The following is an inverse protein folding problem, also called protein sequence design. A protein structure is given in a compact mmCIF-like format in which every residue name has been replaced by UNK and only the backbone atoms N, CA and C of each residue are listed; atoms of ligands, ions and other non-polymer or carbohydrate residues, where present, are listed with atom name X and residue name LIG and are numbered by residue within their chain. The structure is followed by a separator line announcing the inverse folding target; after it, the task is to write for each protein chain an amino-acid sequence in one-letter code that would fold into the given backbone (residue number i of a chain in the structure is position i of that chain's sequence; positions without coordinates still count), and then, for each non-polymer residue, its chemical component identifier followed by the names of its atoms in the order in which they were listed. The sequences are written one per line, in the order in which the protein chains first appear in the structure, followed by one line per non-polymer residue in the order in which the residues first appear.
data_IF_120248926555
#
_entry.id   IF_120248926555
#
_cell.length_a   1.000
_cell.length_b   1.000
_cell.length_c   1.000
_cell.angle_alpha   90.00
_cell.angle_beta   90.00
_cell.angle_gamma   90.00
#
_symmetry.space_group_name_H-M   'P 1'
#
loop_
_entity.id
_entity.type
_entity.pdbx_description
1 polymer ?
#
# COMPACT_ATOMS: atom_id res chain seq x y z
N UNK A 1 29.44 4.33 64.49
CA UNK A 1 28.62 3.04 64.21
C UNK A 1 27.82 3.37 62.80
N UNK A 2 28.34 2.60 61.89
CA UNK A 2 27.55 3.00 60.54
C UNK A 2 26.88 1.75 59.84
N UNK A 3 25.43 1.49 60.16
CA UNK A 3 25.08 0.40 59.80
C UNK A 3 24.63 0.22 58.25
N UNK A 4 25.21 -0.50 57.76
CA UNK A 4 25.11 -0.52 55.95
C UNK A 4 24.02 -1.99 56.59
N UNK A 5 22.80 -0.98 56.22
CA UNK A 5 21.88 -2.10 54.78
C UNK A 5 21.89 -2.74 53.98
N UNK A 6 22.16 -4.11 54.13
CA UNK A 6 22.38 -4.71 52.45
C UNK A 6 21.06 -4.93 51.85
N UNK A 7 20.53 -4.49 50.94
CA UNK A 7 19.70 -4.62 49.73
C UNK A 7 19.64 -5.92 49.44
N UNK A 8 18.47 -6.45 49.59
CA UNK A 8 18.45 -8.27 49.13
C UNK A 8 17.54 -7.88 48.09
N UNK A 9 18.38 -7.35 46.58
CA UNK A 9 17.40 -7.69 45.60
C UNK A 9 17.31 -9.36 44.89
N UNK A 10 16.03 -9.19 45.33
CA UNK A 10 15.23 -10.61 44.45
C UNK A 10 15.68 -11.00 43.38
N UNK A 11 16.15 -11.99 42.91
CA UNK A 11 16.52 -11.84 41.27
C UNK A 11 15.28 -12.13 40.74
N UNK A 12 14.31 -11.60 39.98
CA UNK A 12 13.33 -11.72 38.53
C UNK A 12 14.20 -13.57 37.79
N UNK A 13 13.02 -13.74 37.65
CA UNK A 13 13.07 -15.12 37.39
C UNK A 13 13.32 -14.87 35.82
N UNK A 14 14.28 -15.45 35.56
CA UNK A 14 14.59 -14.95 33.76
C UNK A 14 13.45 -15.44 32.67
N UNK A 15 12.73 -16.76 33.02
CA UNK A 15 11.53 -17.25 32.71
C UNK A 15 10.48 -16.24 32.22
N UNK A 16 10.06 -15.13 32.94
CA UNK A 16 9.10 -14.75 32.44
C UNK A 16 9.23 -13.64 31.21
N UNK A 17 10.47 -13.32 30.64
CA UNK A 17 10.76 -12.84 29.50
C UNK A 17 9.99 -13.79 28.26
N UNK A 18 10.60 -14.93 27.93
CA UNK A 18 10.22 -16.10 27.41
C UNK A 18 9.04 -15.96 26.75
N UNK A 19 7.87 -15.86 26.98
CA UNK A 19 6.44 -16.00 27.08
C UNK A 19 5.78 -15.26 25.82
N UNK A 20 6.46 -14.33 25.66
CA UNK A 20 5.91 -13.18 24.30
C UNK A 20 6.38 -13.89 23.04
N UNK A 21 7.03 -14.89 23.33
CA UNK A 21 6.41 -15.45 21.64
C UNK A 21 5.10 -15.63 20.98
N UNK A 22 4.73 -14.77 20.00
CA UNK A 22 3.28 -14.85 19.13
C UNK A 22 3.51 -16.56 19.09
N UNK A 23 2.31 -16.58 19.92
CA UNK A 23 2.03 -18.15 19.70
C UNK A 23 1.75 -18.47 18.57
N UNK A 24 2.17 -19.92 17.62
CA UNK A 24 1.42 -19.68 16.71
C UNK A 24 0.13 -19.70 16.48
N UNK A 25 -0.48 -19.19 15.96
CA UNK A 25 -1.93 -19.03 15.98
C UNK A 25 -2.18 -20.34 14.95
N UNK A 26 -3.46 -20.84 16.17
CA UNK A 26 -3.71 -22.01 15.26
C UNK A 26 -4.77 -22.08 14.29
N UNK A 27 -4.41 -23.04 13.23
CA UNK A 27 -4.44 -22.96 12.19
C UNK A 27 -6.36 -22.88 12.05
N UNK A 28 -6.21 -22.05 11.17
CA UNK A 28 -7.82 -21.38 11.04
C UNK A 28 -9.07 -22.66 10.73
N UNK A 29 -10.28 -22.64 11.45
CA UNK A 29 -10.70 -23.56 11.13
C UNK A 29 -11.36 -23.32 9.81
N UNK A 30 -12.34 -24.89 9.75
CA UNK A 30 -12.28 -25.21 7.94
C UNK A 30 -13.73 -23.79 7.59
N UNK A 31 -14.44 -23.84 8.61
CA UNK A 31 -15.23 -22.25 7.79
C UNK A 31 -14.51 -21.47 7.71
N UNK A 32 -13.74 -20.72 8.48
CA UNK A 32 -12.88 -19.50 7.81
C UNK A 32 -12.31 -19.63 6.75
N UNK A 33 -11.38 -21.14 7.09
CA UNK A 33 -10.26 -21.41 5.57
C UNK A 33 -11.30 -21.05 4.21
N UNK A 34 -12.90 -21.43 4.39
CA UNK A 34 -13.91 -21.26 3.56
C UNK A 34 -14.00 -19.45 3.01
N UNK A 35 -14.28 -18.89 4.15
CA UNK A 35 -14.31 -17.63 4.62
C UNK A 35 -13.09 -16.58 3.59
N UNK A 36 -12.06 -17.40 3.85
CA UNK A 36 -10.52 -16.40 3.59
C UNK A 36 -10.82 -16.44 1.67
N UNK A 37 -10.62 -17.91 1.24
CA UNK A 37 -10.73 -18.37 -0.14
C UNK A 37 -11.77 -17.60 -0.71
N UNK A 38 -13.18 -17.37 -0.58
CA UNK A 38 -14.26 -16.66 -0.90
C UNK A 38 -13.87 -15.12 -1.17
N UNK A 39 -13.25 -14.59 -0.10
CA UNK A 39 -13.09 -13.09 0.22
C UNK A 39 -12.24 -13.08 -0.96
N UNK A 40 -10.84 -13.78 -0.71
CA UNK A 40 -9.71 -13.71 -1.51
C UNK A 40 -9.99 -13.52 -2.83
N UNK A 41 -10.97 -14.56 -3.54
CA UNK A 41 -11.41 -14.60 -4.64
C UNK A 41 -12.06 -13.72 -5.02
N UNK A 42 -12.91 -12.92 -4.43
CA UNK A 42 -14.10 -11.42 -4.91
C UNK A 42 -12.66 -10.60 -4.66
N UNK A 43 -11.83 -10.29 -3.91
CA UNK A 43 -10.88 -9.03 -3.70
C UNK A 43 -10.15 -9.23 -4.40
N UNK A 44 -9.65 -10.44 -5.40
CA UNK A 44 -8.56 -10.43 -6.12
C UNK A 44 -9.41 -10.68 -7.61
N UNK A 45 -10.41 -11.01 -7.70
CA UNK A 45 -10.84 -11.69 -9.42
C UNK A 45 -10.73 -10.13 -9.94
N UNK A 46 -10.62 -8.80 -9.31
CA UNK A 46 -10.81 -7.35 -10.46
C UNK A 46 -9.24 -7.26 -10.76
N UNK A 47 -8.70 -7.30 -10.24
CA UNK A 47 -7.41 -6.75 -10.21
C UNK A 47 -6.39 -7.66 -11.31
N UNK A 48 -6.70 -9.26 -10.92
CA UNK A 48 -6.08 -10.46 -11.72
C UNK A 48 -6.89 -10.23 -13.14
N UNK A 49 -8.02 -9.82 -12.94
CA UNK A 49 -8.54 -10.08 -14.65
C UNK A 49 -8.17 -8.71 -15.58
N UNK A 50 -8.02 -7.38 -14.91
CA UNK A 50 -7.46 -6.39 -15.38
C UNK A 50 -5.83 -6.28 -15.76
N UNK A 51 -5.25 -6.94 -14.78
CA UNK A 51 -3.90 -7.36 -14.84
C UNK A 51 -3.27 -7.95 -15.78
N UNK A 52 -4.68 -8.67 -15.83
CA UNK A 52 -4.11 -9.93 -17.06
C UNK A 52 -4.68 -9.60 -18.63
N UNK A 53 -5.68 -8.83 -18.84
CA UNK A 53 -5.74 -7.90 -19.94
C UNK A 53 -4.79 -7.18 -20.21
N UNK A 54 -3.85 -5.99 -19.64
CA UNK A 54 -3.16 -5.25 -19.68
C UNK A 54 -1.87 -6.06 -20.27
N UNK A 55 -1.37 -7.00 -19.57
CA UNK A 55 -0.40 -7.84 -20.42
C UNK A 55 -0.43 -8.43 -21.43
N UNK A 56 -2.00 -8.72 -21.77
CA UNK A 56 -2.00 -9.16 -23.28
C UNK A 56 -2.10 -7.83 -23.94
N UNK A 57 -3.04 -7.28 -23.62
CA UNK A 57 -2.80 -5.67 -24.36
C UNK A 57 -1.25 -5.15 -24.67
N UNK A 58 -0.68 -5.19 -23.83
CA UNK A 58 0.78 -4.70 -24.17
C UNK A 58 1.47 -5.50 -24.95
N UNK A 59 1.28 -7.03 -24.93
CA UNK A 59 2.07 -7.74 -25.68
C UNK A 59 1.66 -7.76 -27.80
N UNK A 60 0.36 -7.43 -27.33
CA UNK A 60 -0.40 -7.25 -29.07
C UNK A 60 -0.74 -6.35 -28.91
N UNK A 61 0.28 -5.10 -29.42
CA UNK A 61 0.31 -4.18 -29.53
C UNK A 61 -0.65 -2.62 -30.33
N UNK A 62 -1.27 -2.41 -28.52
CA UNK A 62 -2.28 -0.97 -28.88
C UNK A 62 -1.01 0.20 -29.28
N UNK A 63 -2.01 1.41 -29.34
CA UNK A 63 -1.54 2.90 -29.58
C UNK A 63 -0.91 2.87 -28.71
N UNK A 64 0.44 3.72 -28.48
CA UNK A 64 1.22 4.04 -27.13
C UNK A 64 0.57 4.88 -26.19
N UNK A 65 -0.44 5.75 -26.26
CA UNK A 65 -0.88 6.50 -25.25
C UNK A 65 -2.23 5.13 -24.64
N UNK A 66 -2.95 4.32 -25.13
CA UNK A 66 -3.84 3.32 -24.94
C UNK A 66 -2.95 2.52 -23.58
N UNK A 67 -1.40 2.04 -23.85
CA UNK A 67 -0.47 1.39 -23.49
C UNK A 67 0.21 1.89 -22.06
N UNK A 68 0.10 3.24 -22.27
CA UNK A 68 0.62 4.03 -21.17
C UNK A 68 -0.38 3.79 -19.99
N UNK A 69 -1.82 4.06 -20.14
CA UNK A 69 -2.76 4.14 -19.16
C UNK A 69 -3.17 2.42 -18.86
N UNK A 70 -2.85 1.15 -19.53
CA UNK A 70 -2.81 -0.23 -19.13
C UNK A 70 -1.65 -0.25 -18.45
N UNK A 71 -0.73 0.18 -19.31
CA UNK A 71 0.39 0.29 -17.87
C UNK A 71 0.63 0.59 -16.04
N UNK A 72 -0.32 2.07 -16.02
CA UNK A 72 -0.08 2.61 -15.18
C UNK A 72 -1.54 1.98 -14.60
N UNK A 73 -2.92 2.71 -15.18
CA UNK A 73 -3.89 2.19 -14.35
C UNK A 73 -4.58 1.26 -14.15
N UNK A 74 -4.54 0.13 -15.07
CA UNK A 74 -4.88 -1.05 -14.79
C UNK A 74 -3.70 -1.83 -14.40
N UNK A 75 -2.43 -1.67 -14.33
CA UNK A 75 -0.83 -2.77 -14.61
C UNK A 75 -0.45 -2.32 -13.08
N UNK A 76 -0.62 -1.41 -13.34
CA UNK A 76 0.42 -1.04 -11.84
C UNK A 76 -0.92 -0.43 -10.70
N UNK A 77 -2.07 0.00 -10.78
CA UNK A 77 -2.91 0.79 -9.52
C UNK A 77 -3.39 -0.87 -9.70
N UNK A 78 -4.48 -1.67 -10.49
CA UNK A 78 -4.86 -2.65 -10.33
C UNK A 78 -4.61 -3.66 -10.00
N UNK A 79 -3.24 -4.30 -10.80
CA UNK A 79 -2.12 -5.43 -10.39
C UNK A 79 -1.42 -5.10 -9.44
N UNK A 80 -1.20 -4.40 -9.38
CA UNK A 80 0.04 -4.38 -8.24
C UNK A 80 -0.40 -3.54 -6.83
N UNK A 81 -1.09 -2.44 -6.70
CA UNK A 81 -1.22 -1.85 -5.61
C UNK A 81 -2.39 -2.47 -5.02
N UNK A 82 -3.62 -3.01 -6.02
CA UNK A 82 -4.99 -3.12 -5.00
C UNK A 82 -4.38 -4.51 -4.49
N UNK A 83 -3.95 -5.48 -5.48
CA UNK A 83 -3.64 -7.11 -5.37
C UNK A 83 -2.15 -7.15 -3.77
N UNK A 84 -1.75 -6.04 -3.77
CA UNK A 84 -0.69 -6.36 -2.60
C UNK A 84 -0.66 -7.04 -1.40
N UNK A 85 -1.48 -5.90 -0.88
CA UNK A 85 -2.33 -5.97 0.51
C UNK A 85 -3.19 -7.54 0.96
N UNK A 86 -4.51 -7.62 -0.49
CA UNK A 86 -4.79 -8.66 0.04
C UNK A 86 -4.21 -9.81 -0.26
N UNK A 87 -3.17 -10.10 -0.95
CA UNK A 87 -2.29 -11.26 -1.18
C UNK A 87 -1.57 -11.56 0.04
N UNK A 88 -0.98 -10.41 0.85
CA UNK A 88 -0.05 -10.24 1.91
C UNK A 88 -0.80 -10.86 3.06
N UNK A 89 -2.17 -10.50 3.24
CA UNK A 89 -3.26 -11.04 3.84
C UNK A 89 -3.13 -12.07 4.09
N UNK A 90 -4.16 -12.30 3.43
CA UNK A 90 -4.39 -14.25 2.77
C UNK A 90 -3.37 -15.33 2.97
N UNK A 91 -2.46 -14.40 2.21
CA UNK A 91 -0.83 -15.89 2.85
C UNK A 91 -0.89 -16.06 4.03
N UNK A 92 -0.71 -14.68 4.68
CA UNK A 92 -0.52 -15.02 6.18
C UNK A 92 -1.60 -15.64 6.61
N UNK A 93 -2.63 -15.89 6.63
CA UNK A 93 -4.15 -16.03 7.31
C UNK A 93 -4.13 -17.83 6.90
N UNK A 94 -3.72 -17.63 5.73
CA UNK A 94 -3.99 -19.08 5.33
C UNK A 94 -2.96 -19.84 6.04
N UNK A 95 -1.70 -19.33 6.07
CA UNK A 95 -0.42 -20.62 6.79
C UNK A 95 -0.74 -20.09 8.10
N UNK A 96 -1.19 -19.66 8.60
CA UNK A 96 -2.10 -19.19 10.18
C UNK A 96 -0.41 -18.75 10.79
N UNK A 97 0.44 -17.42 10.02
CA UNK A 97 1.15 -16.42 10.10
C UNK A 97 1.31 -15.22 10.87
N UNK A 98 1.49 -14.84 11.32
CA UNK A 98 1.41 -13.13 11.77
C UNK A 98 0.84 -12.23 10.38
N UNK A 99 0.07 -11.41 10.42
CA UNK A 99 -0.18 -10.34 9.37
C UNK A 99 0.81 -9.75 9.12
N UNK A 100 1.52 -9.55 8.22
CA UNK A 100 2.85 -8.35 8.13
C UNK A 100 1.90 -6.71 8.46
N UNK A 101 2.75 -6.09 9.56
CA UNK A 101 1.97 -4.83 10.12
C UNK A 101 1.90 -3.79 8.43
N UNK A 102 2.28 -3.97 7.05
CA UNK A 102 2.18 -3.43 6.13
C UNK A 102 1.47 -3.64 5.29
N UNK A 103 0.68 -5.13 5.50
CA UNK A 103 -0.46 -5.12 4.23
C UNK A 103 -1.71 -4.99 4.63
N UNK A 104 -2.16 -4.62 5.84
CA UNK A 104 -3.40 -4.21 5.90
C UNK A 104 -4.00 -2.49 5.95
N UNK A 105 -2.44 -1.63 6.16
CA UNK A 105 -2.42 -0.32 6.30
C UNK A 105 -2.55 -0.12 4.75
N UNK A 106 -1.47 -0.81 4.38
CA UNK A 106 -1.16 -0.15 2.79
C UNK A 106 -2.89 -1.00 1.64
N UNK A 107 -3.64 -1.63 2.10
CA UNK A 107 -4.93 -2.07 1.34
C UNK A 107 -5.89 -1.23 1.90
N UNK A 108 -5.61 -0.19 3.12
CA UNK A 108 -6.44 0.54 3.77
C UNK A 108 -6.58 1.83 2.90
N UNK A 109 -5.43 2.01 3.19
CA UNK A 109 -5.14 3.21 1.80
C UNK A 109 -5.31 3.13 0.95
N UNK A 110 -5.13 2.39 -0.19
CA UNK A 110 -5.73 1.69 -1.29
C UNK A 110 -7.36 2.16 -1.18
N UNK A 111 -8.22 1.28 -0.60
CA UNK A 111 -9.77 1.42 -0.32
C UNK A 111 -9.66 3.05 -0.12
N UNK A 112 -9.44 3.57 0.73
CA UNK A 112 -9.81 5.00 1.01
C UNK A 112 -9.10 5.82 0.02
N UNK A 113 -8.36 5.35 -0.95
CA UNK A 113 -8.32 6.52 -2.46
C UNK A 113 -9.06 6.18 -3.26
N UNK A 114 -9.35 4.94 -3.40
CA UNK A 114 -10.14 4.59 -4.18
C UNK A 114 -11.84 5.60 -4.04
N UNK A 115 -12.36 5.39 -2.22
CA UNK A 115 -13.45 5.89 -2.33
C UNK A 115 -13.41 7.54 -2.29
N UNK A 116 -12.20 8.31 -2.23
CA UNK A 116 -11.66 9.71 -2.34
C UNK A 116 -11.82 10.12 -3.25
N UNK A 117 -11.42 9.46 -3.87
CA UNK A 117 -11.18 9.93 -5.96
C UNK A 117 -12.57 9.42 -6.28
N UNK A 118 -13.14 8.38 -6.03
CA UNK A 118 -14.97 8.50 -6.57
C UNK A 118 -15.93 9.94 -5.85
N UNK A 119 -15.26 10.45 -4.67
CA UNK A 119 -16.43 11.24 -3.96
C UNK A 119 -15.89 12.63 -5.35
N UNK A 120 -15.26 13.04 -5.49
CA UNK A 120 -14.91 14.12 -6.49
C UNK A 120 -15.14 14.11 -8.06
N UNK A 121 -14.49 12.60 -8.80
CA UNK A 121 -14.12 12.26 -9.63
C UNK A 121 -15.53 12.09 -10.83
N UNK A 122 -16.36 12.77 -11.48
CA UNK A 122 -17.37 12.12 -12.12
C UNK A 122 -17.15 11.03 -12.96
N UNK A 123 -18.38 10.64 -13.38
CA UNK A 123 -18.25 9.14 -14.27
C UNK A 123 -19.11 8.41 -13.97
N UNK A 124 -19.94 7.51 -14.73
CA UNK A 124 -20.85 6.15 -14.20
C UNK A 124 -19.62 5.28 -14.28
N UNK A 125 -20.21 4.91 -13.10
CA UNK A 125 -19.75 3.46 -12.69
C UNK A 125 -18.64 3.66 -11.90
N UNK A 126 -17.71 4.91 -11.25
CA UNK A 126 -16.80 5.22 -11.08
C UNK A 126 -17.35 4.97 -9.25
N UNK A 127 -18.52 5.30 -8.97
CA UNK A 127 -19.41 4.95 -7.34
C UNK A 127 -18.84 3.37 -6.81
N UNK A 128 -20.05 3.03 -8.36
CA UNK A 128 -20.14 1.51 -8.13
C UNK A 128 -18.48 0.77 -7.84
N UNK A 129 -17.65 0.69 -8.83
CA UNK A 129 -16.19 0.63 -8.54
C UNK A 129 -15.45 0.81 -7.10
N UNK A 130 -15.79 1.70 -6.84
CA UNK A 130 -15.43 2.31 -4.97
C UNK A 130 -16.14 1.96 -4.30
N UNK A 131 -17.34 1.39 -4.47
CA UNK A 131 -18.25 0.36 -3.55
C UNK A 131 -17.58 -0.57 -3.25
N UNK A 132 -17.76 -1.57 -4.71
CA UNK A 132 -17.53 -2.83 -4.74
C UNK A 132 -15.83 -3.34 -3.84
N UNK A 133 -14.50 -2.37 -4.21
CA UNK A 133 -13.18 -2.09 -3.68
C UNK A 133 -13.47 -2.21 -2.12
N UNK A 134 -14.60 -1.34 -1.74
CA UNK A 134 -14.83 -1.09 -0.07
C UNK A 134 -15.40 -2.37 0.67
N UNK A 135 -16.28 -3.05 -0.09
CA UNK A 135 -17.40 -4.18 0.38
C UNK A 135 -15.99 -5.43 0.03
N UNK A 136 -15.67 -5.51 -0.95
CA UNK A 136 -14.59 -6.67 -0.88
C UNK A 136 -13.61 -6.73 0.00
N UNK A 137 -13.26 -5.57 0.39
CA UNK A 137 -11.97 -5.77 1.35
C UNK A 137 -12.39 -5.72 2.71
N UNK A 138 -13.71 -4.91 2.68
CA UNK A 138 -14.47 -4.69 4.52
C UNK A 138 -14.66 -6.65 4.62
N UNK A 139 -15.26 -7.44 3.19
CA UNK A 139 -14.95 -9.08 3.93
C UNK A 139 -13.76 -9.25 3.90
N UNK A 140 -12.93 -9.09 3.25
CA UNK A 140 -11.62 -9.73 3.40
C UNK A 140 -11.11 -9.41 4.66
N UNK A 141 -11.34 -8.15 5.24
CA UNK A 141 -10.64 -7.84 6.41
C UNK A 141 -11.98 -8.66 7.71
N UNK A 142 -12.95 -8.81 7.60
CA UNK A 142 -13.69 -9.60 8.45
C UNK A 142 -13.27 -11.32 8.29
N UNK A 143 -12.86 -11.58 7.10
CA UNK A 143 -12.15 -12.80 7.58
C UNK A 143 -11.06 -13.27 7.83
N UNK A 144 -10.00 -12.10 8.25
CA UNK A 144 -8.57 -12.45 8.83
C UNK A 144 -8.74 -12.15 9.69
N UNK A 145 -8.26 -13.26 11.02
CA UNK A 145 -7.95 -13.71 12.14
C UNK A 145 -7.82 -12.69 13.04
N UNK A 146 -6.78 -12.10 13.07
CA UNK A 146 -6.30 -10.92 13.78
C UNK A 146 -5.22 -9.77 13.27
N UNK A 147 -6.70 -8.67 12.32
CA UNK A 147 -5.88 -7.39 12.07
C UNK A 147 -5.50 -6.81 13.06
N UNK A 148 -3.92 -5.84 12.94
CA UNK A 148 -3.67 -5.29 13.61
C UNK A 148 -4.45 -4.23 14.41
N UNK A 149 -4.57 -3.73 15.43
CA UNK A 149 -5.29 -2.88 16.12
C UNK A 149 -4.81 -0.99 15.35
N UNK A 150 -5.78 -0.10 15.21
CA UNK A 150 -5.60 1.13 14.79
C UNK A 150 -4.12 2.07 15.51
N UNK A 151 -4.24 1.87 16.90
CA UNK A 151 -3.66 2.62 17.65
C UNK A 151 -2.67 1.94 17.93
N UNK A 152 -2.02 1.07 17.41
CA UNK A 152 -0.75 0.72 16.91
C UNK A 152 -0.21 0.63 15.74
N UNK A 153 -1.10 1.75 14.62
CA UNK A 153 -0.36 2.07 12.85
C UNK A 153 -0.14 3.22 13.39
N UNK A 154 -0.22 4.34 13.83
CA UNK A 154 0.44 5.31 14.22
C UNK A 154 2.04 5.57 15.30
N UNK A 155 3.01 5.56 14.66
CA UNK A 155 4.56 5.67 15.42
C UNK A 155 4.73 6.77 15.97
N UNK A 156 4.67 8.05 15.41
CA UNK A 156 5.13 8.95 14.88
C UNK A 156 5.36 9.43 13.40
N UNK A 157 5.94 10.65 13.23
CA UNK A 157 6.22 11.27 11.90
C UNK A 157 7.60 10.67 11.48
N UNK A 158 7.84 9.60 10.66
CA UNK A 158 8.62 9.40 9.91
C UNK A 158 9.88 10.58 9.27
N UNK A 159 10.91 10.92 9.61
CA UNK A 159 11.73 12.77 9.22
C UNK A 159 11.66 12.71 7.87
N UNK A 160 12.38 11.59 7.10
CA UNK A 160 12.93 11.26 5.72
C UNK A 160 11.10 11.21 5.04
N UNK A 161 10.48 10.20 5.33
CA UNK A 161 9.28 9.59 4.68
C UNK A 161 7.93 10.79 4.68
N UNK A 162 7.47 11.97 5.15
CA UNK A 162 6.70 12.67 5.69
C UNK A 162 7.09 14.22 4.83
N UNK A 163 8.52 14.66 4.57
CA UNK A 163 8.56 15.81 4.00
C UNK A 163 8.54 14.92 1.92
N UNK A 164 9.19 13.80 1.79
CA UNK A 164 8.13 13.01 0.62
C UNK A 164 7.06 12.77 0.02
N UNK A 165 6.06 12.55 1.43
CA UNK A 165 4.85 12.71 1.24
C UNK A 165 4.11 13.75 1.09
N UNK A 166 4.59 15.14 1.57
CA UNK A 166 4.17 16.42 1.18
C UNK A 166 4.57 16.63 -0.39
N UNK A 167 5.66 16.26 -0.17
CA UNK A 167 6.43 16.80 -1.87
C UNK A 167 5.79 15.87 -2.85
N UNK A 168 5.44 14.78 -2.71
CA UNK A 168 4.09 14.19 -3.39
C UNK A 168 2.77 14.52 -3.52
N UNK A 169 2.26 14.75 -2.38
CA UNK A 169 0.57 15.28 -2.36
C UNK A 169 0.68 16.40 -3.42
N UNK A 170 1.70 17.39 -3.25
CA UNK A 170 1.95 18.64 -4.04
C UNK A 170 2.15 18.82 -5.98
N UNK A 171 3.07 17.29 -6.08
CA UNK A 171 3.51 17.02 -7.32
C UNK A 171 2.05 15.96 -7.89
N UNK A 172 1.25 15.64 -7.32
CA UNK A 172 0.40 14.86 -8.25
C UNK A 172 -1.18 15.55 -7.36
N UNK A 173 -1.07 16.19 -6.85
CA UNK A 173 -2.18 17.12 -7.01
C UNK A 173 -2.65 17.90 -8.07
N UNK A 174 -2.14 18.68 -8.76
CA UNK A 174 -2.21 19.21 -9.78
C UNK A 174 -3.03 18.15 -10.73
N UNK A 175 -2.28 17.32 -11.27
CA UNK A 175 -2.22 16.18 -12.39
C UNK A 175 -3.82 14.84 -11.45
N UNK A 176 -4.20 15.37 -10.25
CA UNK A 176 -5.55 14.96 -10.59
C UNK A 176 -6.47 15.76 -10.18
N UNK A 177 -6.24 16.85 -10.61
CA UNK A 177 -7.20 18.37 -10.93
C UNK A 177 -7.45 17.48 -12.05
N UNK A 178 -6.48 18.12 -13.12
CA UNK A 178 -5.97 17.11 -14.65
C UNK A 178 -6.82 16.33 -14.99
N UNK A 179 -6.93 15.19 -14.58
CA UNK A 179 -7.42 13.88 -14.78
C UNK A 179 -9.01 14.04 -14.82
N UNK A 180 -9.22 14.70 -12.95
CA UNK A 180 -10.60 14.96 -13.02
C UNK A 180 -11.70 16.00 -14.12
N UNK A 181 -10.34 17.06 -14.76
CA UNK A 181 -11.38 17.58 -15.69
C UNK A 181 -11.38 17.19 -16.71
N UNK A 182 -10.61 16.39 -17.19
CA UNK A 182 -10.63 15.28 -18.35
C UNK A 182 -11.69 14.27 -18.86
N UNK A 183 -12.24 13.58 -17.66
CA UNK A 183 -12.83 12.73 -17.53
C UNK A 183 -14.69 13.72 -17.04
N UNK A 184 -14.72 14.90 -16.52
CA UNK A 184 -15.52 15.68 -16.98
C UNK A 184 -15.87 16.57 -17.84
N UNK A 185 -15.24 16.76 -18.88
CA UNK A 185 -15.17 17.10 -20.51
C UNK A 185 -15.42 16.52 -21.31
N UNK A 186 -14.37 15.32 -21.49
CA UNK A 186 -14.19 14.73 -22.65
C UNK A 186 -15.01 13.50 -22.60
N UNK A 187 -15.35 12.97 -23.58
CA UNK A 187 -16.76 11.89 -24.71
C UNK A 187 -15.33 11.50 -25.64
N UNK A 188 -14.43 10.97 -25.23
CA UNK A 188 -13.41 9.93 -25.54
C UNK A 188 -13.91 8.57 -25.07
N UNK A 189 -12.83 7.44 -26.13
CA UNK A 189 -13.31 6.19 -25.38
C UNK A 189 -12.44 6.22 -23.59
N UNK A 190 -11.25 7.04 -23.37
CA UNK A 190 -10.67 7.13 -22.39
C UNK A 190 -11.91 7.60 -21.40
N UNK A 191 -12.73 8.19 -21.72
CA UNK A 191 -13.57 8.83 -20.15
C UNK A 191 -14.58 7.82 -20.49
N UNK A 192 -15.26 7.35 -21.44
CA UNK A 192 -16.22 6.20 -21.65
C UNK A 192 -15.82 5.15 -20.68
N UNK A 193 -14.45 4.27 -20.61
CA UNK A 193 -13.40 3.26 -20.43
C UNK A 193 -13.16 3.85 -18.55
N UNK A 194 -13.39 5.04 -18.08
CA UNK A 194 -13.14 5.71 -16.56
C UNK A 194 -11.47 5.96 -16.78
N UNK A 195 -10.31 5.86 -17.88
CA UNK A 195 -8.77 5.52 -17.55
C UNK A 195 -8.75 7.17 -17.03
N UNK A 196 -9.44 8.11 -17.27
CA UNK A 196 -9.08 8.93 -16.44
C UNK A 196 -8.80 9.27 -14.90
N UNK A 197 -10.44 8.57 -14.47
CA UNK A 197 -10.68 8.18 -13.19
C UNK A 197 -9.56 7.57 -12.49
N UNK A 198 -8.96 6.22 -12.78
CA UNK A 198 -8.29 5.31 -12.96
C UNK A 198 -6.72 5.74 -12.58
N UNK A 199 -6.34 6.82 -13.43
CA UNK A 199 -5.12 7.88 -13.38
C UNK A 199 -5.23 8.75 -12.08
N UNK A 200 -6.05 9.16 -11.87
CA UNK A 200 -6.30 10.07 -10.48
C UNK A 200 -6.67 9.37 -9.23
N UNK A 201 -7.03 7.82 -9.49
CA UNK A 201 -7.29 7.28 -8.26
C UNK A 201 -5.49 6.69 -8.04
N UNK A 202 -5.64 6.62 -8.86
CA UNK A 202 -3.65 5.94 -9.03
C UNK A 202 -2.54 6.60 -8.20
N UNK A 203 -2.46 8.54 -8.29
CA UNK A 203 -2.03 9.29 -7.99
C UNK A 203 -2.30 9.50 -6.38
N UNK A 204 -4.00 9.49 -6.21
CA UNK A 204 -4.10 9.62 -5.06
C UNK A 204 -3.74 8.67 -3.99
N UNK A 205 -3.76 6.93 -4.67
CA UNK A 205 -3.20 5.72 -4.08
C UNK A 205 -1.59 6.23 -3.82
N UNK A 206 -0.50 6.48 -4.51
CA UNK A 206 0.62 6.67 -4.07
C UNK A 206 0.55 7.75 -2.87
N UNK A 207 0.06 8.70 -3.00
CA UNK A 207 0.10 9.72 -2.07
C UNK A 207 -0.12 9.14 -0.69
N UNK A 208 -1.11 8.52 -0.57
CA UNK A 208 -1.95 7.84 1.28
C UNK A 208 -1.24 7.19 1.01
N UNK A 209 -0.67 5.92 0.64
CA UNK A 209 0.68 5.12 0.76
C UNK A 209 1.49 5.29 1.01
N UNK A 210 2.08 6.53 0.95
CA UNK A 210 3.23 7.13 1.34
C UNK A 210 3.11 8.01 2.47
N UNK A 211 2.17 8.40 3.05
CA UNK A 211 1.21 8.82 4.14
C UNK A 211 1.28 7.85 5.19
N UNK A 212 0.51 6.71 4.76
CA UNK A 212 0.73 5.96 5.56
C UNK A 212 1.94 5.62 5.96
N UNK A 213 2.98 5.20 4.88
CA UNK A 213 4.46 4.84 5.29
C UNK A 213 5.21 6.05 6.00
N UNK A 214 4.81 7.08 6.27
CA UNK A 214 5.68 8.41 6.64
C UNK A 214 5.08 8.52 8.22
N UNK A 215 3.97 7.54 8.61
CA UNK A 215 3.23 7.41 9.92
C UNK A 215 3.43 6.27 10.56
N UNK A 216 3.86 5.22 9.86
CA UNK A 216 3.98 4.29 10.41
C UNK A 216 5.13 3.13 10.09
N UNK A 217 6.15 3.11 11.06
CA UNK A 217 7.00 2.75 11.33
C UNK A 217 7.20 1.05 10.86
N UNK A 218 5.85 0.29 10.97
CA UNK A 218 5.58 -1.08 10.48
C UNK A 218 4.73 -0.98 8.60
N UNK A 219 4.74 0.19 8.20
CA UNK A 219 4.06 0.43 7.03
C UNK A 219 5.40 0.51 6.35
N UNK A 220 7.15 0.33 6.36
CA UNK A 220 7.98 0.31 5.45
C UNK A 220 7.92 0.00 3.84
N UNK A 221 6.68 -1.26 3.61
CA UNK A 221 6.56 -1.87 2.48
C UNK A 221 5.75 -0.93 1.99
N UNK A 222 5.45 -0.04 2.11
CA UNK A 222 3.88 0.53 1.92
C UNK A 222 4.64 1.71 1.28
N UNK A 223 5.99 2.47 1.22
CA UNK A 223 6.47 2.86 0.69
C UNK A 223 7.45 2.84 -0.50
N UNK A 224 7.65 1.32 -0.76
CA UNK A 224 8.54 0.98 -1.70
C UNK A 224 7.24 0.68 -2.45
N UNK A 225 6.03 0.38 -2.30
CA UNK A 225 4.64 0.32 -3.30
C UNK A 225 4.60 1.60 -4.36
N UNK A 226 4.09 2.88 -2.99
CA UNK A 226 4.15 3.89 -3.22
C UNK A 226 5.62 4.20 -4.55
N UNK A 227 6.39 3.96 -4.27
CA UNK A 227 7.89 4.26 -4.63
C UNK A 227 7.69 3.78 -5.75
N UNK A 228 7.71 2.67 -6.49
CA UNK A 228 7.66 1.75 -7.42
C UNK A 228 6.98 2.43 -8.40
N UNK A 229 4.98 2.46 -7.75
CA UNK A 229 4.10 3.09 -8.67
C UNK A 229 4.43 4.41 -9.09
N UNK A 230 5.00 5.32 -8.41
CA UNK A 230 5.46 6.39 -8.75
C UNK A 230 6.37 6.75 -9.87
N UNK A 231 7.84 5.55 -9.61
CA UNK A 231 8.45 5.64 -10.43
C UNK A 231 7.89 5.05 -11.85
N UNK A 232 7.23 3.96 -12.01
CA UNK A 232 6.52 3.30 -13.14
C UNK A 232 5.87 4.42 -13.30
N UNK A 233 4.69 5.34 -12.97
CA UNK A 233 4.23 6.47 -13.61
C UNK A 233 5.43 7.17 -14.53
N UNK A 234 6.22 7.70 -14.12
CA UNK A 234 7.47 8.09 -14.28
C UNK A 234 8.03 8.22 -15.34
N UNK A 235 8.65 6.93 -15.45
CA UNK A 235 9.13 6.43 -16.52
C UNK A 235 8.32 5.93 -17.69
N UNK A 236 7.19 5.29 -17.60
CA UNK A 236 6.46 4.82 -18.33
C UNK A 236 5.63 6.33 -19.18
N UNK A 237 5.43 7.07 -18.48
CA UNK A 237 4.82 8.41 -19.53
C UNK A 237 6.44 9.05 -20.24
N UNK A 238 7.04 8.84 -20.04
CA UNK A 238 8.53 9.26 -20.58
C UNK A 238 8.83 8.03 -21.74
N UNK A 239 8.41 7.12 -21.77
CA UNK A 239 8.75 6.16 -23.27
C UNK A 239 7.55 6.05 -23.44
N UNK A 240 6.46 6.01 -23.06
CA UNK A 240 5.17 5.89 -23.67
C UNK A 240 3.84 6.79 -24.24
N UNK A 241 4.54 8.10 -23.87
CA UNK A 241 3.55 9.30 -24.26
C UNK A 241 4.62 10.28 -24.65
N UNK A 242 4.69 11.71 -24.13
CA UNK A 242 5.84 12.11 -24.73
C UNK A 242 6.21 12.44 -23.16
N UNK A 243 7.80 13.12 -23.43
CA UNK A 243 8.38 13.68 -21.89
C UNK A 243 7.79 15.58 -21.35
N UNK A 244 7.61 14.85 -20.63
CA UNK A 244 7.22 16.22 -19.92
C UNK A 244 7.77 16.37 -18.23
N UNK A 245 7.87 17.62 -18.05
CA UNK A 245 8.32 17.88 -16.85
C UNK A 245 7.86 17.26 -15.75
N UNK A 246 6.70 16.80 -15.81
CA UNK A 246 5.63 15.61 -14.70
C UNK A 246 6.40 14.68 -14.93
N UNK A 247 6.40 13.96 -15.68
CA UNK A 247 6.72 12.40 -15.86
C UNK A 247 8.40 12.24 -15.03
N UNK A 248 9.54 13.13 -15.44
CA UNK A 248 10.42 13.48 -15.02
C UNK A 248 10.43 13.60 -13.23
N UNK A 249 9.92 14.56 -13.09
CA UNK A 249 9.12 14.79 -11.30
C UNK A 249 9.05 13.46 -10.83
N UNK A 250 7.86 13.30 -11.19
CA UNK A 250 7.37 11.77 -10.78
C UNK A 250 8.05 10.35 -10.61
N UNK A 251 9.43 10.19 -11.87
CA UNK A 251 10.11 9.29 -11.81
C UNK A 251 11.18 9.41 -10.77
N UNK A 252 11.80 10.98 -10.29
CA UNK A 252 12.35 11.36 -9.34
C UNK A 252 12.11 11.24 -8.23
N UNK A 253 11.09 11.65 -7.91
CA UNK A 253 9.99 11.38 -6.67
C UNK A 253 10.02 10.41 -6.50
N UNK A 254 9.49 9.02 -7.29
CA UNK A 254 8.86 7.87 -7.31
C UNK A 254 10.51 7.24 -6.58
N UNK A 255 11.62 7.43 -7.12
CA UNK A 255 13.27 7.13 -6.62
C UNK A 255 13.89 7.34 -6.00
N UNK A 256 13.46 8.65 -4.86
CA UNK A 256 13.99 8.78 -4.31
C UNK A 256 13.02 8.47 -3.21
N UNK A 257 11.82 8.07 -2.82
CA UNK A 257 10.75 7.31 -1.79
C UNK A 257 11.36 5.95 -2.00
N UNK A 258 11.93 4.96 -3.12
CA UNK A 258 12.28 3.67 -3.60
C UNK A 258 13.61 3.92 -2.56
N UNK A 259 14.77 4.73 -2.78
CA UNK A 259 16.15 4.86 -2.04
C UNK A 259 15.77 4.74 -0.73
N UNK A 260 15.08 6.11 0.06
CA UNK A 260 14.63 6.43 1.10
C UNK A 260 14.21 4.83 1.87
N UNK A 261 13.42 4.18 1.55
CA UNK A 261 12.99 3.23 2.37
C UNK A 261 13.54 2.08 1.89
N UNK A 262 14.63 1.56 1.03
CA UNK A 262 15.51 0.90 1.14
C UNK A 262 17.09 0.96 2.02
N UNK A 263 17.14 2.00 1.90
CA UNK A 263 18.14 2.67 3.21
C UNK A 263 17.34 2.51 4.70
N UNK A 264 16.41 3.10 5.06
CA UNK A 264 16.03 2.99 6.31
C UNK A 264 15.89 1.25 7.08
N UNK A 265 15.91 -0.03 5.46
CA UNK A 265 15.45 -1.30 6.09
C UNK A 265 17.16 -1.56 5.95
N UNK A 266 17.99 -1.17 5.71
CA UNK A 266 19.68 -1.70 5.54
C UNK A 266 20.10 -1.07 7.50
N UNK A 267 19.95 -0.14 7.88
CA UNK A 267 19.90 0.69 8.97
C UNK A 267 18.97 -0.02 10.01
N UNK A 268 18.05 -0.70 9.90
CA UNK A 268 17.42 -1.14 11.40
C UNK A 268 18.38 -2.52 11.23
N UNK A 269 18.53 -3.29 10.43
CA UNK A 269 19.26 -4.61 10.02
C UNK A 269 20.06 -4.42 11.19
N UNK A 270 21.43 -3.43 10.67
CA UNK A 270 22.38 -3.29 11.32
C UNK A 270 22.74 -2.85 12.54
N UNK A 271 21.53 -2.37 13.26
CA UNK A 271 21.44 -1.86 15.04
C UNK A 271 21.65 -3.59 15.54
N UNK A 272 22.23 -4.19 16.31
CA UNK A 272 22.39 -5.11 16.95
C UNK A 272 22.23 -4.81 18.31
N UNK A 273 20.78 -5.41 18.82
CA UNK A 273 20.59 -5.59 20.09
C UNK A 273 21.70 -5.07 21.26
N UNK A 274 22.08 -4.03 21.25
CA UNK A 274 23.04 -3.47 22.35
C UNK A 274 22.76 -3.66 23.53
N UNK A 275 23.39 -4.51 24.61
CA UNK A 275 23.59 -5.32 25.44
C UNK A 275 22.87 -4.25 26.40
N UNK A 276 21.74 -3.89 27.25
CA UNK A 276 21.61 -3.20 27.99
C UNK A 276 22.91 -3.54 29.29
N UNK A 277 24.21 -2.80 29.20
CA UNK A 277 25.15 -3.07 30.23
C UNK A 277 24.22 -2.10 31.30
N UNK A 278 23.83 -3.15 32.06
CA UNK A 278 23.78 -3.06 33.90
C UNK A 278 24.73 -2.13 34.68
N UNK A 279 24.94 -0.80 34.75
CA UNK A 279 25.44 -0.43 35.46
C UNK A 279 24.26 -0.24 36.67
#
# INVERSE_FOLDING_TARGET
MTTNAASSATPIPSDAVLRDRPSDLAPPSRRRRVALALSGVLVLALPLLWGLGSLVALLTGHEADHRFHQLTGEGVLLGVLWAAGPVALLLASWRGRPVPGWAWPAHAGFVLASVVTASFVPGDGVRVLAAIVAVTAALLWWAVPALPRLRGLVDGLDPVLSPLALLGAALYAPYVVAQRHLQATRHDEHAEMTHYFDMAWLAVAIVLLLVTAAISRQAGRTAILAGGAGLGVGVGGLLLVHPTTWFVLAALHGGAVLGAAVLQRRTSVVRPSGGRTSV
#
